data_IF_941053590388
#
_entry.id   IF_941053590388
#
_cell.length_a   1.000
_cell.length_b   1.000
_cell.length_c   1.000
_cell.angle_alpha   90.00
_cell.angle_beta   90.00
_cell.angle_gamma   90.00
#
_symmetry.space_group_name_H-M   'P 1'
#
loop_
_entity.id
_entity.type
_entity.pdbx_description
1 polymer ?
#
# COMPACT_ATOMS: atom_id res chain seq x y z
N UNK A 1 20.43 14.68 11.59
CA UNK A 1 19.84 14.21 10.65
C UNK A 1 19.10 12.59 11.02
N UNK A 2 19.85 11.61 11.93
CA UNK A 2 19.12 10.54 11.97
C UNK A 2 18.88 10.35 13.32
N UNK A 3 18.59 11.29 14.43
CA UNK A 3 17.49 11.47 15.30
C UNK A 3 16.58 12.02 15.21
N UNK A 4 16.36 12.60 14.21
CA UNK A 4 15.38 13.74 13.82
C UNK A 4 14.52 12.75 13.15
N UNK A 5 15.03 12.30 12.48
CA UNK A 5 14.01 10.94 11.69
C UNK A 5 13.57 9.65 12.59
N UNK A 6 14.65 9.34 13.58
CA UNK A 6 13.95 8.43 14.90
C UNK A 6 12.88 9.41 15.62
N UNK A 7 13.27 10.42 15.57
CA UNK A 7 11.78 10.96 16.86
C UNK A 7 10.55 11.42 15.55
N UNK A 8 10.70 11.79 14.61
CA UNK A 8 9.16 12.04 13.89
C UNK A 8 8.87 10.86 13.49
N UNK A 9 10.05 9.82 13.10
CA UNK A 9 9.24 8.45 12.57
C UNK A 9 8.22 8.35 14.14
N UNK A 10 8.97 7.91 15.16
CA UNK A 10 8.42 7.33 16.61
C UNK A 10 7.21 8.15 16.68
N UNK A 11 6.89 9.79 16.33
CA UNK A 11 6.24 10.63 17.33
C UNK A 11 4.71 10.05 15.89
N UNK A 12 5.17 10.35 14.47
CA UNK A 12 4.15 9.54 13.65
C UNK A 12 3.26 8.26 13.61
N UNK A 13 4.40 7.33 13.83
CA UNK A 13 4.49 6.49 14.07
C UNK A 13 3.14 6.15 15.50
N UNK A 14 3.42 6.55 16.51
CA UNK A 14 2.90 6.40 17.69
C UNK A 14 1.44 7.28 17.66
N UNK A 15 1.41 8.46 17.11
CA UNK A 15 -0.11 8.91 16.65
C UNK A 15 -0.76 8.32 16.00
N UNK A 16 -0.18 7.59 14.37
CA UNK A 16 -1.02 6.83 13.34
C UNK A 16 -1.99 5.61 14.76
N UNK A 17 -1.01 4.75 15.21
CA UNK A 17 -1.88 3.49 15.91
C UNK A 17 -2.38 4.72 17.21
N UNK A 18 -2.57 5.65 17.82
CA UNK A 18 -3.30 6.10 18.44
C UNK A 18 -4.84 6.36 18.33
N UNK A 19 -4.26 7.18 16.45
CA UNK A 19 -5.84 7.83 15.87
C UNK A 19 -6.38 6.22 15.00
N UNK A 20 -5.97 5.15 15.01
CA UNK A 20 -6.47 3.49 14.55
C UNK A 20 -6.87 3.19 15.57
N UNK A 21 -6.87 2.99 16.87
CA UNK A 21 -6.82 2.58 18.21
C UNK A 21 -8.23 3.46 18.35
N UNK A 22 -8.12 4.46 18.49
CA UNK A 22 -9.10 5.81 19.18
C UNK A 22 -10.37 6.52 18.60
N UNK A 23 -10.31 6.85 17.21
CA UNK A 23 -10.93 7.13 16.13
C UNK A 23 -12.36 6.36 15.82
N UNK A 24 -13.43 7.03 16.03
CA UNK A 24 -14.79 6.36 15.34
C UNK A 24 -14.32 6.63 13.70
N UNK A 25 -14.42 5.21 12.95
CA UNK A 25 -14.76 4.72 11.95
C UNK A 25 -14.34 6.34 10.87
N UNK A 26 -15.67 6.88 10.88
CA UNK A 26 -15.36 8.62 9.84
C UNK A 26 -14.35 9.06 10.20
N UNK A 27 -13.95 9.63 11.73
CA UNK A 27 -13.06 10.92 11.95
C UNK A 27 -11.72 9.70 11.04
N UNK A 28 -11.40 8.94 11.21
CA UNK A 28 -10.53 8.20 10.93
C UNK A 28 -10.60 8.51 9.61
N UNK A 29 -11.84 7.96 8.55
CA UNK A 29 -11.56 8.24 7.22
C UNK A 29 -11.35 9.26 6.75
N UNK A 30 -11.77 10.24 7.63
CA UNK A 30 -11.48 11.46 7.10
C UNK A 30 -10.18 12.26 7.40
N UNK A 31 -9.35 11.30 8.29
CA UNK A 31 -7.72 11.53 8.22
C UNK A 31 -7.37 11.02 7.46
N UNK A 32 -7.50 10.06 7.01
CA UNK A 32 -6.84 8.87 5.91
C UNK A 32 -7.23 9.18 5.19
N UNK A 33 -8.06 10.20 4.42
CA UNK A 33 -8.75 10.75 3.45
C UNK A 33 -7.74 11.59 3.02
N UNK A 34 -7.42 12.62 3.95
CA UNK A 34 -6.32 13.73 3.54
C UNK A 34 -5.21 13.13 3.53
N UNK A 35 -4.99 11.72 3.96
CA UNK A 35 -3.37 11.71 3.29
C UNK A 35 -3.43 10.71 1.83
N UNK A 36 -4.17 10.33 2.01
CA UNK A 36 -4.55 9.37 0.61
C UNK A 36 -4.95 10.61 -0.54
N UNK A 37 -5.09 11.29 -0.42
CA UNK A 37 -5.34 13.05 -1.31
C UNK A 37 -4.09 13.50 -1.48
N UNK A 38 -3.45 14.12 -0.63
CA UNK A 38 -1.56 14.28 -0.45
C UNK A 38 -1.14 13.10 -1.45
N UNK A 39 -1.15 11.37 -1.39
CA UNK A 39 -0.40 10.53 -1.92
C UNK A 39 -1.30 10.98 -3.59
N UNK A 40 -3.00 10.97 -3.86
CA UNK A 40 -3.02 11.23 -5.12
C UNK A 40 -2.43 12.30 -6.04
N UNK A 41 -2.20 13.72 -5.27
CA UNK A 41 -1.50 14.71 -5.60
C UNK A 41 -0.36 14.45 -6.02
N UNK A 42 0.58 13.57 -5.39
CA UNK A 42 1.91 13.25 -5.77
C UNK A 42 1.84 12.77 -6.70
N UNK A 43 1.08 12.02 -6.85
CA UNK A 43 0.94 10.69 -8.14
C UNK A 43 0.35 11.53 -8.86
N UNK A 44 -0.25 12.50 -9.44
CA UNK A 44 -0.66 13.06 -10.30
C UNK A 44 0.92 14.05 -11.19
N UNK A 45 1.71 14.43 -9.97
CA UNK A 45 2.71 15.00 -10.12
C UNK A 45 4.11 14.38 -10.44
N UNK A 46 3.62 12.67 -10.24
CA UNK A 46 4.60 11.92 -11.17
C UNK A 46 4.37 11.53 -12.43
N UNK A 47 2.78 11.51 -12.60
CA UNK A 47 2.12 11.15 -14.01
C UNK A 47 2.47 12.77 -14.75
N UNK A 48 3.03 13.13 -14.66
CA UNK A 48 3.20 14.48 -15.46
C UNK A 48 2.14 15.58 -16.10
N UNK A 49 1.25 15.73 -14.76
CA UNK A 49 0.36 17.06 -14.91
C UNK A 49 0.86 18.12 -14.22
N UNK A 50 1.12 18.72 -15.01
CA UNK A 50 2.05 19.90 -15.06
C UNK A 50 1.10 21.36 -14.52
N UNK A 51 -0.28 21.16 -14.87
CA UNK A 51 -1.16 22.31 -14.54
C UNK A 51 -1.93 21.94 -13.48
N UNK A 52 -2.11 22.57 -12.45
CA UNK A 52 -2.94 23.13 -11.71
C UNK A 52 -4.34 22.60 -11.79
N UNK A 53 -5.12 23.05 -13.38
CA UNK A 53 -6.37 22.64 -13.25
C UNK A 53 -6.53 21.06 -13.55
N UNK A 54 -5.86 20.13 -14.51
CA UNK A 54 -5.37 18.97 -14.86
C UNK A 54 -4.76 17.97 -13.27
N UNK A 55 -4.58 18.41 -12.36
CA UNK A 55 -3.69 18.05 -10.94
C UNK A 55 -5.67 17.96 -9.77
N UNK A 56 -6.00 19.09 -9.74
CA UNK A 56 -7.10 19.14 -9.22
C UNK A 56 -8.57 18.14 -9.99
N UNK A 57 -8.51 18.19 -11.38
CA UNK A 57 -9.69 17.42 -12.07
C UNK A 57 -9.19 15.33 -11.82
N UNK A 58 -8.16 15.17 -11.64
CA UNK A 58 -7.36 13.62 -10.86
C UNK A 58 -7.68 14.22 -9.67
N UNK A 59 -7.86 14.63 -8.81
CA UNK A 59 -8.06 14.60 -7.67
C UNK A 59 -9.73 14.74 -7.21
N UNK A 60 -10.36 15.40 -8.35
CA UNK A 60 -11.50 14.95 -8.47
C UNK A 60 -12.16 13.39 -8.60
N UNK A 61 -11.68 12.78 -9.90
CA UNK A 61 -11.58 11.39 -10.35
C UNK A 61 -11.75 10.75 -8.91
N UNK A 62 -10.36 10.69 -8.45
CA UNK A 62 -9.95 9.99 -7.33
C UNK A 62 -11.52 9.95 -6.20
N UNK A 63 -11.74 11.63 -6.28
CA UNK A 63 -12.76 11.51 -4.76
C UNK A 63 -13.76 10.76 -5.37
N UNK A 64 -14.33 11.33 -6.56
CA UNK A 64 -15.75 10.65 -7.37
C UNK A 64 -15.75 9.71 -7.26
N UNK A 65 -14.63 8.70 -7.87
CA UNK A 65 -14.47 7.02 -7.83
C UNK A 65 -14.68 6.13 -6.02
N UNK A 66 -13.85 7.25 -5.27
CA UNK A 66 -13.85 6.26 -3.85
C UNK A 66 -15.71 6.38 -3.36
N UNK A 67 -16.23 7.59 -3.69
CA UNK A 67 -17.60 8.02 -3.39
C UNK A 67 -18.34 7.06 -4.15
N UNK A 68 -18.68 6.87 -5.23
CA UNK A 68 -19.07 5.71 -6.23
C UNK A 68 -19.44 5.01 -5.73
N UNK A 69 -17.90 4.34 -5.34
CA UNK A 69 -17.73 2.57 -5.08
C UNK A 69 -18.25 2.50 -3.37
N UNK A 70 -18.12 3.79 -2.68
CA UNK A 70 -18.59 3.70 -1.51
C UNK A 70 -19.87 2.99 -1.25
N UNK A 71 -20.55 3.47 -1.98
CA UNK A 71 -21.94 3.92 -2.33
C UNK A 71 -22.59 3.03 -2.97
N UNK A 72 -21.90 2.34 -3.96
CA UNK A 72 -22.36 0.66 -4.39
C UNK A 72 -21.81 -0.41 -3.26
N UNK A 73 -20.90 -0.15 -2.90
CA UNK A 73 -21.01 -1.11 -1.27
C UNK A 73 -22.08 -1.08 -0.28
N UNK A 74 -22.56 0.38 -0.04
CA UNK A 74 -23.31 0.51 1.06
C UNK A 74 -25.09 -0.41 0.63
N UNK A 75 -25.12 -0.36 -1.09
CA UNK A 75 -26.14 -0.61 -1.61
C UNK A 75 -26.26 -2.27 -1.96
N UNK A 76 -25.30 -2.75 -1.17
CA UNK A 76 -25.20 -4.07 -1.46
C UNK A 76 -25.02 -4.64 -2.88
N UNK A 77 -24.81 -3.59 -3.64
CA UNK A 77 -24.26 -4.10 -5.22
C UNK A 77 -23.25 -3.86 -5.39
N UNK A 78 -21.84 -4.73 -4.71
CA UNK A 78 -20.67 -4.87 -4.79
C UNK A 78 -20.23 -6.31 -4.25
N UNK A 79 -20.96 -7.04 -4.26
CA UNK A 79 -20.62 -8.33 -3.56
C UNK A 79 -19.86 -9.21 -5.14
N UNK A 80 -19.50 -8.97 -5.70
CA UNK A 80 -18.89 -9.34 -7.24
C UNK A 80 -17.27 -8.71 -7.51
N UNK A 81 -17.05 -7.48 -6.45
CA UNK A 81 -15.94 -6.56 -6.82
C UNK A 81 -15.00 -6.94 -6.31
N UNK A 82 -14.86 -7.52 -5.08
CA UNK A 82 -13.98 -8.59 -3.97
C UNK A 82 -13.14 -9.32 -5.02
N UNK A 83 -13.13 -10.11 -5.60
CA UNK A 83 -13.19 -11.03 -6.40
C UNK A 83 -12.18 -10.57 -7.82
N UNK A 84 -12.86 -9.43 -8.17
CA UNK A 84 -12.61 -8.36 -9.65
C UNK A 84 -10.93 -7.64 -9.15
N UNK A 85 -11.08 -7.24 -7.48
CA UNK A 85 -10.45 -6.50 -7.27
C UNK A 85 -8.90 -7.14 -6.86
N UNK A 86 -9.00 -8.99 -6.30
CA UNK A 86 -7.95 -9.43 -6.39
C UNK A 86 -7.17 -9.89 -8.04
N UNK A 87 -8.03 -10.21 -9.10
CA UNK A 87 -7.73 -10.32 -10.34
C UNK A 87 -7.20 -9.70 -10.81
N UNK A 88 -7.81 -8.08 -10.91
CA UNK A 88 -7.16 -7.01 -10.98
C UNK A 88 -5.68 -6.56 -10.38
N UNK A 89 -5.27 -6.77 -9.52
CA UNK A 89 -4.20 -6.79 -8.55
C UNK A 89 -3.12 -8.05 -9.14
N UNK A 90 -3.64 -9.29 -9.61
CA UNK A 90 -3.05 -10.19 -9.96
C UNK A 90 -2.58 -9.92 -11.42
N UNK A 91 -3.44 -9.12 -12.05
CA UNK A 91 -2.91 -8.57 -13.51
C UNK A 91 -2.24 -7.75 -13.67
N UNK A 92 -1.94 -6.58 -12.63
CA UNK A 92 -1.10 -5.69 -12.14
C UNK A 92 0.29 -6.22 -11.49
N UNK A 93 0.32 -7.17 -10.84
CA UNK A 93 1.53 -7.72 -10.46
C UNK A 93 2.03 -8.36 -11.85
N UNK A 94 1.48 -9.08 -12.62
CA UNK A 94 2.45 -9.67 -13.95
C UNK A 94 2.19 -8.37 -14.67
N UNK A 95 1.80 -7.24 -15.02
CA UNK A 95 2.21 -6.45 -15.95
C UNK A 95 2.74 -5.52 -15.64
N UNK A 96 3.70 -5.29 -14.33
CA UNK A 96 4.76 -4.91 -13.69
C UNK A 96 6.02 -5.82 -13.94
N UNK A 97 5.42 -6.99 -13.37
CA UNK A 97 6.44 -7.75 -13.93
C UNK A 97 7.30 -7.66 -15.43
N UNK A 98 6.18 -8.26 -16.34
CA UNK A 98 7.08 -8.01 -17.61
C UNK A 98 7.11 -6.20 -17.80
N UNK A 99 7.14 -5.52 -17.22
CA UNK A 99 7.04 -3.91 -17.92
C UNK A 99 8.29 -3.69 -16.87
N UNK A 100 8.99 -4.14 -15.36
CA UNK A 100 10.05 -4.07 -14.79
C UNK A 100 11.21 -4.61 -15.35
N UNK A 101 10.65 -5.57 -16.76
CA UNK A 101 12.06 -6.68 -17.26
C UNK A 101 12.17 -5.77 -18.90
N UNK A 102 11.27 -5.08 -19.15
CA UNK A 102 11.43 -5.00 -20.30
C UNK A 102 11.44 -3.26 -21.16
N UNK A 103 11.48 -1.78 -19.52
CA UNK A 103 11.41 -0.59 -19.54
C UNK A 103 12.36 -0.12 -20.16
N UNK A 104 12.81 0.22 -21.31
CA UNK A 104 13.54 1.65 -21.65
C UNK A 104 12.44 2.77 -21.97
N UNK A 105 11.99 3.78 -20.90
CA UNK A 105 10.90 4.81 -21.71
C UNK A 105 11.62 6.08 -21.99
N UNK A 106 11.24 6.92 -22.58
CA UNK A 106 11.08 8.75 -23.12
C UNK A 106 11.24 8.89 -21.90
N UNK A 107 11.55 10.30 -21.02
CA UNK A 107 10.93 10.50 -19.99
C UNK A 107 10.22 11.77 -20.26
N UNK A 108 8.89 11.74 -19.63
CA UNK A 108 8.07 13.55 -19.88
C UNK A 108 6.99 13.13 -20.72
N UNK A 109 6.47 12.18 -20.96
CA UNK A 109 4.45 12.08 -21.42
C UNK A 109 3.98 12.00 -20.27
N UNK A 110 2.70 12.88 -20.18
CA UNK A 110 1.92 12.55 -19.43
C UNK A 110 1.26 10.53 -20.27
N UNK A 111 1.22 9.78 -19.25
CA UNK A 111 0.56 8.50 -19.23
C UNK A 111 -0.80 8.30 -18.23
N UNK A 112 -1.50 8.43 -19.69
CA UNK A 112 -3.24 7.94 -19.49
C UNK A 112 -2.79 6.50 -18.12
N UNK A 113 -1.74 5.62 -19.13
CA UNK A 113 -1.77 4.55 -18.19
C UNK A 113 -1.35 4.63 -16.20
N UNK A 114 -0.58 5.33 -15.76
CA UNK A 114 -0.25 6.15 -14.50
C UNK A 114 -1.77 6.64 -13.61
N UNK A 115 -2.57 7.14 -14.39
CA UNK A 115 -3.49 7.79 -13.53
C UNK A 115 -4.13 6.43 -13.88
N UNK A 116 -5.04 5.91 -14.46
CA UNK A 116 -5.55 4.27 -14.32
C UNK A 116 -5.20 3.57 -13.43
N UNK A 117 -3.83 3.42 -13.54
CA UNK A 117 -3.08 2.72 -12.00
C UNK A 117 -3.31 3.70 -10.68
N UNK A 118 -3.37 4.70 -10.76
CA UNK A 118 -3.62 5.49 -9.59
C UNK A 118 -4.63 5.01 -9.08
N UNK A 119 -5.59 5.42 -9.76
CA UNK A 119 -7.20 5.21 -9.34
C UNK A 119 -7.31 3.67 -8.95
N UNK A 120 -7.01 3.11 -9.57
CA UNK A 120 -6.91 1.28 -9.68
C UNK A 120 -5.91 0.84 -7.75
N UNK A 121 -4.95 1.49 -7.58
CA UNK A 121 -4.57 1.54 -6.12
C UNK A 121 -4.64 2.28 -5.57
N UNK A 122 -4.95 3.28 -5.42
CA UNK A 122 -5.35 4.36 -4.16
C UNK A 122 -6.80 4.52 -3.91
N UNK A 123 -7.68 4.04 -4.36
CA UNK A 123 -9.37 4.07 -4.20
C UNK A 123 -9.16 2.68 -3.50
N UNK A 124 -9.16 1.47 -4.02
CA UNK A 124 -9.68 0.38 -3.17
C UNK A 124 -8.40 -0.17 -2.22
N UNK A 125 -7.58 0.67 -1.94
CA UNK A 125 -6.31 0.73 -1.01
C UNK A 125 -6.85 1.79 0.67
N UNK A 126 -7.48 2.59 0.23
CA UNK A 126 -8.49 3.41 0.95
C UNK A 126 -9.72 3.12 1.37
N UNK A 127 -10.35 2.50 0.85
CA UNK A 127 -11.35 1.85 0.95
C UNK A 127 -11.10 0.35 2.05
N UNK A 128 -10.59 -0.18 1.29
CA UNK A 128 -10.45 -1.60 1.79
C UNK A 128 -9.86 -0.73 3.52
N UNK A 129 -8.96 -0.26 3.68
CA UNK A 129 -8.65 0.30 5.24
C UNK A 129 -9.84 0.80 6.49
N UNK A 130 -10.93 1.65 5.38
CA UNK A 130 -12.34 1.84 6.21
C UNK A 130 -13.41 0.50 6.09
N UNK A 131 -13.01 -0.02 5.30
CA UNK A 131 -13.72 -1.36 5.58
C UNK A 131 -13.51 -1.51 7.07
N UNK A 132 -11.99 -2.28 6.59
CA UNK A 132 -11.94 -3.21 7.60
C UNK A 132 -11.63 -2.58 8.84
N UNK A 133 -11.47 -1.36 9.35
CA UNK A 133 -11.90 -0.51 10.48
C UNK A 133 -12.87 -0.54 11.04
N UNK A 134 -14.32 -0.20 10.01
CA UNK A 134 -15.87 -0.42 10.29
C UNK A 134 -16.01 -1.40 10.51
N UNK A 135 -15.04 -3.01 10.31
CA UNK A 135 -16.07 -4.22 10.85
C UNK A 135 -15.94 -4.30 12.30
N UNK A 136 -17.49 -4.59 12.78
CA UNK A 136 -17.76 -4.52 14.20
C UNK A 136 -16.75 -6.06 14.97
N UNK A 137 -16.09 -6.77 14.40
CA UNK A 137 -15.39 -7.90 15.26
C UNK A 137 -14.07 -7.46 15.38
N UNK A 138 -13.60 -7.20 14.50
CA UNK A 138 -11.87 -6.77 14.53
C UNK A 138 -11.59 -5.65 14.34
N UNK A 139 -12.01 -4.81 13.54
CA UNK A 139 -12.13 -3.53 13.29
C UNK A 139 -11.40 -2.74 13.55
N UNK A 140 -10.65 -1.98 14.68
CA UNK A 140 -9.04 -1.14 14.69
C UNK A 140 -8.18 -1.76 14.55
N UNK A 141 -7.93 -3.63 15.62
CA UNK A 141 -7.11 -4.16 15.76
C UNK A 141 -6.35 -4.54 14.41
N UNK A 142 -7.46 -5.16 13.45
CA UNK A 142 -7.42 -5.92 12.12
C UNK A 142 -6.63 -4.83 11.24
N UNK A 143 -6.66 -3.47 11.28
CA UNK A 143 -6.02 -2.43 10.35
C UNK A 143 -4.88 -2.08 10.75
N UNK A 144 -4.36 -2.16 12.52
CA UNK A 144 -3.22 -2.24 12.95
C UNK A 144 -2.76 -3.54 12.65
N UNK A 145 -3.12 -4.39 12.56
CA UNK A 145 -2.56 -6.06 12.17
C UNK A 145 -1.82 -5.93 10.56
N UNK A 146 -2.41 -5.19 9.98
CA UNK A 146 -2.00 -4.52 8.42
C UNK A 146 -0.99 -3.71 8.23
N UNK A 147 -1.20 -2.75 9.15
CA UNK A 147 0.01 -1.72 9.21
C UNK A 147 1.24 -2.51 9.84
N UNK A 148 1.13 -3.42 11.08
CA UNK A 148 2.33 -3.60 11.64
C UNK A 148 2.94 -4.26 10.89
N UNK A 149 2.23 -5.51 10.04
CA UNK A 149 2.62 -6.47 9.09
C UNK A 149 3.22 -5.72 8.17
N UNK A 150 3.31 -4.56 7.56
CA UNK A 150 4.19 -3.93 6.50
C UNK A 150 5.84 -3.93 7.32
N UNK A 151 5.61 -3.13 8.87
CA UNK A 151 6.97 -2.93 9.17
C UNK A 151 8.01 -4.08 9.42
N UNK A 152 6.97 -4.95 9.92
CA UNK A 152 7.65 -6.55 10.11
C UNK A 152 7.60 -6.85 8.98
N UNK A 153 7.14 -6.84 7.92
CA UNK A 153 8.10 -7.29 6.36
C UNK A 153 8.96 -6.80 5.95
N UNK A 154 9.11 -5.41 6.17
CA UNK A 154 10.16 -4.27 5.43
C UNK A 154 11.25 -4.41 6.55
N UNK A 155 10.95 -4.58 7.33
CA UNK A 155 12.59 -4.99 9.02
C UNK A 155 13.38 -5.94 8.66
N UNK A 156 12.20 -7.36 8.18
CA UNK A 156 13.26 -8.29 8.01
C UNK A 156 13.64 -8.56 6.74
N UNK A 157 12.84 -8.09 5.86
CA UNK A 157 13.86 -7.54 4.50
C UNK A 157 14.93 -6.95 4.61
N UNK A 158 14.67 -5.90 5.41
CA UNK A 158 15.98 -4.80 5.48
C UNK A 158 17.30 -5.96 6.48
N UNK A 159 17.20 -6.74 7.42
CA UNK A 159 18.11 -7.19 7.71
C UNK A 159 18.22 -8.30 6.96
N UNK A 160 17.39 -9.63 6.32
CA UNK A 160 17.65 -10.67 5.86
C UNK A 160 19.10 -10.21 4.26
N UNK A 161 18.70 -8.78 3.75
CA UNK A 161 19.16 -8.24 2.76
C UNK A 161 21.08 -7.66 2.99
N UNK A 162 20.72 -7.18 4.02
CA UNK A 162 21.87 -6.83 4.66
C UNK A 162 23.03 -8.05 4.77
N UNK A 163 22.87 -8.54 5.45
CA UNK A 163 23.29 -10.01 5.82
C UNK A 163 23.60 -11.11 5.00
N UNK A 164 23.15 -11.10 4.43
CA UNK A 164 23.00 -12.35 2.80
C UNK A 164 22.27 -11.85 1.38
N UNK A 165 22.36 -10.61 1.48
CA UNK A 165 21.62 -10.09 0.05
C UNK A 165 22.67 -10.01 -0.96
N UNK A 166 22.67 -10.99 -1.83
CA UNK A 166 23.58 -11.57 -3.02
C UNK A 166 22.79 -10.72 -4.76
N UNK A 167 21.57 -11.56 -4.61
CA UNK A 167 20.74 -11.61 -5.72
C UNK A 167 19.87 -10.31 -5.64
N UNK A 168 20.09 -9.78 -6.92
CA UNK A 168 19.01 -8.27 -7.17
C UNK A 168 17.84 -8.51 -7.39
N UNK A 169 16.74 -7.90 -6.56
CA UNK A 169 15.02 -7.99 -6.77
C UNK A 169 15.16 -7.42 -8.41
N UNK A 170 15.30 -6.12 -8.16
CA UNK A 170 14.72 -5.10 -9.81
C UNK A 170 16.24 -4.07 -9.70
N UNK A 171 16.98 -4.41 -10.06
CA UNK A 171 18.55 -3.73 -10.05
C UNK A 171 18.35 -2.33 -10.73
N UNK A 172 17.52 -1.83 -11.67
CA UNK A 172 17.13 -0.82 -12.47
C UNK A 172 16.23 -0.34 -11.48
N UNK A 173 14.73 -0.81 -10.93
CA UNK A 173 14.04 0.23 -10.51
C UNK A 173 14.73 0.62 -8.56
N UNK A 174 15.26 -0.71 -8.09
CA UNK A 174 15.28 -0.43 -6.60
C UNK A 174 16.52 -1.14 -6.47
N UNK A 175 17.44 -0.75 -6.83
CA UNK A 175 19.00 -1.61 -6.51
C UNK A 175 19.31 -1.78 -4.83
N UNK A 176 18.92 -1.76 -4.10
CA UNK A 176 18.64 -1.61 -2.78
C UNK A 176 18.42 -3.02 -2.22
N UNK A 177 17.42 -3.73 -3.23
CA UNK A 177 15.85 -4.89 -2.79
C UNK A 177 16.75 -6.10 -3.22
N UNK A 178 17.04 -6.82 -2.77
CA UNK A 178 17.49 -8.22 -2.52
C UNK A 178 16.53 -9.47 -2.50
N UNK A 179 16.53 -10.53 -3.79
CA UNK A 179 15.44 -12.02 -3.03
C UNK A 179 15.51 -12.55 -1.67
N UNK A 180 16.92 -12.35 -1.42
CA UNK A 180 17.13 -12.92 0.23
C UNK A 180 16.48 -11.75 1.18
N UNK A 181 16.08 -10.50 0.55
CA UNK A 181 15.42 -9.37 1.71
C UNK A 181 14.06 -10.13 1.27
N UNK A 182 13.34 -10.55 0.12
CA UNK A 182 11.95 -10.86 0.15
C UNK A 182 11.83 -12.49 1.25
N UNK A 183 12.86 -13.25 0.74
CA UNK A 183 12.36 -14.46 1.76
C UNK A 183 12.64 -14.07 3.20
N UNK A 184 13.57 -13.28 3.22
CA UNK A 184 13.46 -12.85 5.36
C UNK A 184 12.34 -11.94 5.67
N UNK A 185 11.40 -11.17 4.43
CA UNK A 185 10.68 -10.69 5.06
C UNK A 185 9.33 -11.74 5.05
N UNK A 186 9.50 -12.55 4.65
CA UNK A 186 8.27 -13.35 4.20
C UNK A 186 8.07 -14.31 5.76
N UNK A 187 9.52 -14.65 5.71
CA UNK A 187 10.14 -15.76 7.25
C UNK A 187 9.33 -14.92 8.50
N UNK A 188 9.63 -13.30 8.68
CA UNK A 188 8.91 -12.52 9.44
C UNK A 188 7.81 -12.35 9.43
N UNK A 189 7.17 -12.73 8.11
CA UNK A 189 5.65 -12.00 8.45
C UNK A 189 5.09 -13.53 8.75
N UNK A 190 5.18 -14.79 8.27
CA UNK A 190 5.28 -15.99 8.92
C UNK A 190 5.14 -16.19 10.70
N UNK A 191 5.73 -15.78 11.11
CA UNK A 191 6.39 -15.49 12.52
C UNK A 191 4.84 -14.43 12.94
N UNK A 192 4.76 -13.49 12.30
CA UNK A 192 3.81 -12.37 12.86
C UNK A 192 2.41 -12.80 12.39
N UNK A 193 2.49 -13.77 11.21
CA UNK A 193 1.07 -14.43 11.17
C UNK A 193 0.36 -15.15 12.49
N UNK A 194 1.81 -16.40 12.83
CA UNK A 194 1.22 -16.95 14.07
C UNK A 194 0.75 -16.03 15.16
N UNK A 195 1.49 -15.23 15.81
CA UNK A 195 1.49 -14.55 16.41
C UNK A 195 -0.11 -13.62 16.52
N UNK A 196 -0.35 -13.54 15.55
CA UNK A 196 -1.35 -12.73 15.09
C UNK A 196 -2.91 -13.47 14.90
N UNK A 197 -3.32 -15.02 15.25
CA UNK A 197 -3.82 -15.93 15.00
C UNK A 197 -3.92 -16.15 16.73
N UNK A 198 -3.01 -15.57 17.35
CA UNK A 198 -3.65 -15.53 18.97
C UNK A 198 -3.88 -14.30 18.88
N UNK A 199 -3.46 -13.14 19.09
CA UNK A 199 -3.51 -11.98 19.27
C UNK A 199 -4.82 -11.44 18.83
N UNK A 200 -5.38 -12.10 17.76
CA UNK A 200 -6.70 -11.64 17.32
C UNK A 200 -7.86 -12.49 17.60
N UNK A 201 -7.27 -13.90 18.45
CA UNK A 201 -7.94 -14.75 18.98
C UNK A 201 -8.94 -15.18 17.77
N UNK A 202 -8.22 -15.49 16.59
CA UNK A 202 -8.71 -16.18 15.37
C UNK A 202 -9.26 -17.33 14.74
N UNK A 203 -10.78 -17.46 14.56
CA UNK A 203 -11.30 -18.45 15.13
C UNK A 203 -11.71 -19.69 13.92
N UNK A 204 -11.44 -18.50 12.16
CA UNK A 204 -11.34 -19.55 10.87
C UNK A 204 -10.45 -19.72 10.86
N UNK A 205 -10.45 -20.81 9.50
CA UNK A 205 -8.94 -20.98 8.97
C UNK A 205 -7.67 -20.22 9.93
N UNK A 206 -6.77 -21.42 10.49
CA UNK A 206 -5.21 -20.89 10.95
C UNK A 206 -4.42 -20.86 9.66
N UNK A 207 -4.84 -21.70 8.99
CA UNK A 207 -3.76 -21.80 7.58
C UNK A 207 -4.54 -21.08 6.69
N UNK A 208 -5.92 -20.55 6.08
CA UNK A 208 -6.38 -19.45 5.01
C UNK A 208 -5.57 -18.20 5.60
N UNK A 209 -5.25 -17.99 6.82
CA UNK A 209 -4.80 -16.33 7.54
C UNK A 209 -3.47 -16.24 7.10
N UNK A 210 -2.59 -17.46 7.83
CA UNK A 210 -1.45 -17.39 7.23
C UNK A 210 -1.09 -17.11 5.97
N UNK A 211 -1.79 -17.59 5.06
CA UNK A 211 -1.89 -18.02 3.70
C UNK A 211 -2.47 -16.66 2.94
N UNK A 212 -3.17 -15.90 3.73
CA UNK A 212 -3.79 -14.48 2.99
C UNK A 212 -2.69 -13.59 3.48
N UNK A 213 -1.76 -13.50 5.15
CA UNK A 213 -0.94 -12.67 5.53
C UNK A 213 0.08 -12.68 4.56
N UNK A 214 0.36 -13.92 4.22
CA UNK A 214 1.77 -14.18 3.23
C UNK A 214 1.68 -13.79 1.66
N UNK A 215 0.61 -13.64 1.36
CA UNK A 215 -0.16 -12.93 -0.07
C UNK A 215 0.26 -11.30 0.10
N UNK A 216 -0.28 -11.31 1.06
CA UNK A 216 -0.49 -9.45 1.67
C UNK A 216 1.18 -9.28 1.78
N UNK A 217 1.83 -9.81 2.34
CA UNK A 217 3.52 -9.35 2.68
C UNK A 217 4.15 -9.20 1.15
N UNK A 218 3.79 -10.49 0.19
CA UNK A 218 4.42 -10.54 -1.13
C UNK A 218 3.76 -9.59 -2.10
N UNK A 219 2.46 -9.41 -2.25
CA UNK A 219 2.26 -8.13 -2.62
C UNK A 219 2.59 -6.59 -2.06
N UNK A 220 3.26 -6.28 -1.09
CA UNK A 220 3.63 -4.97 -0.03
C UNK A 220 4.46 -4.98 -1.09
N UNK A 221 5.71 -6.10 -1.46
CA UNK A 221 6.82 -5.88 -2.29
C UNK A 221 6.61 -5.30 -3.29
N UNK A 222 5.13 -5.75 -4.31
CA UNK A 222 4.84 -5.03 -5.30
C UNK A 222 4.46 -3.96 -5.32
N UNK A 223 3.83 -3.57 -4.57
CA UNK A 223 3.38 -2.17 -4.25
C UNK A 223 4.13 -1.12 -4.47
N UNK A 224 5.25 -1.69 -3.49
CA UNK A 224 7.01 -0.23 -3.46
C UNK A 224 7.32 -0.65 -4.71
N UNK A 225 7.46 -1.33 -5.33
CA UNK A 225 8.05 -1.54 -6.90
C UNK A 225 7.32 -0.69 -7.84
N UNK A 226 5.82 -0.94 -7.73
CA UNK A 226 5.40 -0.05 -8.77
C UNK A 226 5.64 1.42 -8.32
N UNK A 227 5.31 1.97 -7.08
CA UNK A 227 5.93 3.43 -6.89
C UNK A 227 7.47 3.86 -7.24
N UNK A 228 8.12 2.69 -7.10
CA UNK A 228 9.59 2.38 -7.63
C UNK A 228 9.80 2.77 -8.75
N UNK A 229 9.03 2.09 -9.53
CA UNK A 229 8.42 2.23 -11.32
C UNK A 229 7.97 3.73 -11.49
N UNK A 230 6.92 4.27 -11.07
CA UNK A 230 6.64 5.58 -11.71
C UNK A 230 7.31 6.53 -10.99
N UNK A 231 8.08 6.58 -10.10
CA UNK A 231 9.18 7.56 -9.61
C UNK A 231 10.21 7.98 -10.73
N UNK A 232 10.87 6.69 -10.71
CA UNK A 232 12.12 6.42 -11.96
C UNK A 232 11.65 6.82 -12.99
N UNK A 233 9.99 6.21 -13.95
CA UNK A 233 9.72 7.15 -15.06
C UNK A 233 9.53 8.54 -15.44
N UNK A 234 9.44 9.18 -13.88
CA UNK A 234 9.40 10.77 -14.01
C UNK A 234 10.49 10.99 -13.90
N UNK A 235 11.92 10.54 -13.55
CA UNK A 235 13.04 11.01 -13.60
C UNK A 235 13.11 11.34 -11.65
N UNK A 236 12.12 11.09 -10.95
CA UNK A 236 12.40 11.47 -9.28
C UNK A 236 12.72 10.61 -8.77
N UNK A 237 13.07 10.41 -7.36
CA UNK A 237 13.87 9.58 -6.35
C UNK A 237 12.57 9.18 -5.20
N UNK A 238 11.61 10.42 -4.87
CA UNK A 238 11.23 10.47 -3.75
C UNK A 238 9.73 11.17 -4.58
N UNK A 239 8.55 10.81 -3.60
CA UNK A 239 7.45 10.95 -4.53
C UNK A 239 7.32 12.60 -4.34
N UNK A 240 7.48 12.97 -2.91
CA UNK A 240 7.09 14.40 -2.66
C UNK A 240 8.48 14.68 -1.61
N UNK A 241 8.05 16.03 -0.78
CA UNK A 241 9.04 16.80 0.07
C UNK A 241 7.74 17.34 1.16
N UNK A 242 6.90 16.65 1.52
CA UNK A 242 6.03 17.27 2.35
C UNK A 242 6.34 16.60 3.34
N UNK A 243 7.15 15.53 3.74
CA UNK A 243 7.76 15.28 5.26
C UNK A 243 8.82 14.73 5.36
N UNK A 244 9.25 16.23 6.12
CA UNK A 244 10.57 16.68 6.26
C UNK A 244 11.54 15.20 7.22
N UNK A 245 12.73 15.16 5.85
CA UNK A 245 13.10 13.92 5.51
C UNK A 245 12.91 12.11 5.77
N UNK A 246 11.56 12.07 5.09
CA UNK A 246 11.01 11.30 5.11
C UNK A 246 10.52 11.14 3.44
N UNK A 247 10.59 12.05 2.72
CA UNK A 247 10.14 12.20 1.30
C UNK A 247 8.35 12.58 1.18
N UNK A 248 7.75 12.19 0.28
CA UNK A 248 6.18 12.27 0.27
C UNK A 248 5.54 11.15 1.23
N UNK A 249 4.45 11.81 1.23
CA UNK A 249 3.04 10.80 1.72
C UNK A 249 3.13 9.65 0.94
N UNK A 250 3.02 9.48 -0.23
CA UNK A 250 2.93 7.91 -1.31
C UNK A 250 3.71 7.11 -1.14
N UNK A 251 5.35 7.59 -0.60
CA UNK A 251 6.74 7.00 -0.76
C UNK A 251 6.23 5.92 0.70
N UNK A 252 5.05 6.76 1.48
CA UNK A 252 4.77 5.52 3.20
C UNK A 252 3.55 4.95 3.20
N UNK A 253 2.89 5.12 1.80
CA UNK A 253 1.60 3.82 2.11
C UNK A 253 1.65 3.38 0.46
N UNK A 254 2.71 3.48 -0.31
CA UNK A 254 3.06 2.45 -1.24
C UNK A 254 3.15 1.18 -1.26
N UNK A 255 3.84 0.45 -0.25
CA UNK A 255 3.29 -0.98 0.22
C UNK A 255 1.69 -1.41 0.57
N UNK A 256 1.23 -0.44 1.41
CA UNK A 256 -0.42 -0.37 1.66
C UNK A 256 -1.12 -0.27 0.67
N UNK A 257 -0.91 0.38 -0.65
CA UNK A 257 -1.72 0.24 -1.72
C UNK A 257 -1.89 -0.82 -2.47
N UNK A 258 -1.00 -1.89 -2.09
CA UNK A 258 -1.55 -3.61 -2.55
C UNK A 258 -1.85 -4.89 -1.48
N UNK A 259 -0.98 -4.45 -0.45
CA UNK A 259 -1.35 -5.21 0.66
C UNK A 259 -2.55 -4.54 0.95
N UNK A 260 -3.27 -3.66 1.26
CA UNK A 260 -4.58 -3.34 2.06
C UNK A 260 -5.87 -4.38 1.29
N UNK A 261 -5.93 -3.87 0.02
CA UNK A 261 -6.98 -4.13 -1.15
C UNK A 261 -7.38 -5.96 -0.84
N UNK A 262 -5.70 -6.46 -1.10
CA UNK A 262 -6.11 -7.82 -1.10
C UNK A 262 -5.99 -8.86 0.23
N UNK A 263 -5.49 -8.03 1.25
CA UNK A 263 -6.10 -8.36 2.63
C UNK A 263 -7.42 -8.56 3.11
N UNK A 264 -7.89 -7.14 2.80
CA UNK A 264 -9.68 -7.26 2.55
C UNK A 264 -10.19 -8.26 2.14
N UNK A 265 -9.90 -7.86 1.20
CA UNK A 265 -10.46 -8.64 0.17
C UNK A 265 -10.75 -10.32 0.36
N UNK A 266 -9.26 -10.74 0.88
CA UNK A 266 -9.31 -12.40 1.20
C UNK A 266 -9.88 -13.01 2.62
N UNK A 267 -10.32 -11.61 3.65
CA UNK A 267 -11.25 -11.69 4.51
C UNK A 267 -12.65 -12.33 4.44
N UNK A 268 -13.16 -11.64 3.29
CA UNK A 268 -14.18 -12.36 2.84
C UNK A 268 -14.80 -13.40 2.46
N UNK A 269 -13.84 -14.52 2.35
CA UNK A 269 -13.53 -16.16 2.30
C UNK A 269 -13.52 -16.69 3.77
N UNK A 270 -13.39 -15.92 4.85
CA UNK A 270 -13.32 -16.68 6.08
C UNK A 270 -14.39 -16.12 6.86
#
# INVERSE_FOLDING_TARGET
MLKQRLLTGAVLGSLSIWAMLVFPTPGLAALLGLFYLIGAWEWGCLSSLQTLARRLLWLLAVMLLTVLIWWLEWANLSSPLYPAVLLGWGLICWVLFRIAVVAQREQGQVSFKWLLLGLFTLVPSYLALIAVHGSHQWGPKLMLYIICLLWVVDTGAYFAGKRWGKDKLAPVLSPGKTWQGVIGGLVAATFYALAGLYWLDWQASSVGFVLLTLLAASLSVVGDLLESLLKREAGAKDSGKILPGHGGVLDRIDSLLAAAPIFVAGLAWF
#
